data_IF_380211333223
#
_entry.id   IF_380211333223
#
_cell.length_a   1.000
_cell.length_b   1.000
_cell.length_c   1.000
_cell.angle_alpha   90.00
_cell.angle_beta   90.00
_cell.angle_gamma   90.00
#
_symmetry.space_group_name_H-M   'P 1'
#
loop_
_entity.id
_entity.type
_entity.pdbx_description
1 polymer ?
#
# COMPACT_ATOMS: atom_id res chain seq x y z
N UNK A 1 5.13 -35.93 -6.96
CA UNK A 1 4.55 -37.56 -6.91
C UNK A 1 4.71 -38.78 -5.59
N UNK A 2 4.20 -38.96 -4.97
CA UNK A 2 4.31 -40.15 -3.67
C UNK A 2 4.47 -41.44 -3.88
N UNK A 3 5.43 -41.73 -3.79
CA UNK A 3 5.68 -43.14 -4.25
C UNK A 3 6.20 -44.59 -3.13
N UNK A 4 5.94 -45.81 -3.16
CA UNK A 4 6.32 -46.67 -2.35
C UNK A 4 7.47 -47.26 -2.64
N UNK A 5 8.14 -47.57 -2.39
CA UNK A 5 9.38 -48.31 -2.27
C UNK A 5 9.44 -49.77 -1.58
N UNK A 6 9.54 -50.10 -2.59
CA UNK A 6 10.01 -51.94 -2.35
C UNK A 6 11.22 -52.26 -2.21
N UNK A 7 11.59 -52.83 -1.13
CA UNK A 7 13.12 -53.60 -0.96
C UNK A 7 12.74 -54.99 -0.60
N UNK A 8 13.52 -55.57 -1.71
CA UNK A 8 13.32 -56.96 -1.15
C UNK A 8 15.09 -57.59 -1.53
N UNK A 9 15.16 -59.22 -1.19
CA UNK A 9 16.44 -59.61 -0.93
C UNK A 9 16.88 -59.62 -2.11
N UNK A 10 18.68 -59.64 -2.36
CA UNK A 10 19.41 -59.62 -3.54
C UNK A 10 19.43 -61.48 -3.61
N UNK A 11 20.14 -61.49 -5.12
CA UNK A 11 19.89 -62.92 -5.72
C UNK A 11 20.37 -63.83 -5.22
N UNK A 12 21.81 -63.42 -4.38
CA UNK A 12 22.20 -64.59 -3.32
C UNK A 12 21.77 -65.09 -2.26
N UNK A 13 20.85 -64.08 -2.16
CA UNK A 13 19.89 -64.49 -0.79
C UNK A 13 18.59 -65.75 -1.09
N UNK A 14 18.50 -65.61 -2.66
CA UNK A 14 17.75 -66.69 -2.72
C UNK A 14 18.15 -67.87 -3.69
N UNK A 15 19.53 -67.73 -3.92
CA UNK A 15 20.16 -68.73 -4.06
C UNK A 15 20.37 -69.82 -2.71
N UNK A 16 20.82 -69.03 -1.40
CA UNK A 16 20.80 -69.82 -0.49
C UNK A 16 19.37 -70.35 0.67
N UNK A 17 18.16 -70.08 -0.17
CA UNK A 17 16.72 -70.23 -0.01
C UNK A 17 16.92 -69.36 1.55
N UNK A 18 17.50 -68.28 1.86
CA UNK A 18 17.02 -67.48 2.85
C UNK A 18 15.90 -66.35 2.72
N UNK A 19 14.72 -66.86 3.67
CA UNK A 19 13.58 -66.20 3.30
C UNK A 19 13.91 -64.73 3.65
N UNK A 20 13.97 -63.80 3.09
CA UNK A 20 14.26 -61.96 3.19
C UNK A 20 12.79 -61.50 3.69
N UNK A 21 13.07 -60.61 4.77
CA UNK A 21 11.63 -59.84 4.93
C UNK A 21 11.56 -58.18 3.31
N UNK A 22 10.21 -58.34 3.31
CA UNK A 22 10.30 -57.26 2.62
C UNK A 22 10.01 -56.20 2.89
N UNK A 23 10.84 -55.30 3.00
CA UNK A 23 10.41 -54.11 3.28
C UNK A 23 10.07 -52.30 2.60
N UNK A 24 8.85 -52.05 2.82
CA UNK A 24 8.32 -51.08 2.42
C UNK A 24 8.45 -49.73 2.72
N UNK A 25 9.14 -48.54 2.14
CA UNK A 25 9.29 -47.33 2.74
C UNK A 25 8.19 -46.29 1.46
N UNK A 26 7.59 -45.91 2.32
CA UNK A 26 6.85 -44.87 1.67
C UNK A 26 7.72 -43.40 1.56
N UNK A 27 7.50 -42.96 0.19
CA UNK A 27 8.12 -41.64 0.22
C UNK A 27 7.09 -40.95 -0.29
N UNK A 28 6.71 -39.32 0.47
CA UNK A 28 6.24 -38.54 0.05
C UNK A 28 6.65 -37.22 -0.26
N UNK A 29 6.42 -37.28 -1.95
CA UNK A 29 7.21 -35.45 -2.64
C UNK A 29 6.38 -34.73 -1.81
N UNK A 30 6.94 -33.92 -0.99
CA UNK A 30 6.54 -32.26 -0.88
C UNK A 30 6.90 -31.32 -1.86
N UNK A 31 6.16 -30.48 -2.75
CA UNK A 31 6.10 -29.72 -3.21
C UNK A 31 6.31 -28.43 -2.25
N UNK A 32 6.69 -27.14 -2.52
CA UNK A 32 6.96 -25.84 -2.21
C UNK A 32 6.25 -25.53 -2.80
N UNK A 33 4.66 -24.60 -2.23
CA UNK A 33 3.78 -23.83 -2.70
C UNK A 33 4.12 -22.41 -1.74
N UNK A 34 3.69 -21.54 -1.97
CA UNK A 34 4.07 -20.04 -1.86
C UNK A 34 2.84 -19.46 -2.49
N UNK A 35 2.07 -18.66 -1.53
CA UNK A 35 0.70 -17.40 -2.20
C UNK A 35 1.36 -16.18 -1.64
N UNK A 36 2.05 -15.28 -2.51
CA UNK A 36 2.01 -14.06 -2.10
C UNK A 36 0.68 -13.54 -1.44
N UNK A 37 0.66 -12.91 -0.81
CA UNK A 37 -0.42 -11.56 -0.06
C UNK A 37 -0.10 -10.48 0.75
N UNK A 38 -0.17 -9.57 -0.10
CA UNK A 38 -0.06 -8.19 0.51
C UNK A 38 -1.05 -7.54 0.86
N UNK A 39 -0.74 -6.67 2.36
CA UNK A 39 -2.25 -6.21 3.05
C UNK A 39 -1.63 -4.34 2.93
N UNK A 40 -2.11 -3.74 2.71
CA UNK A 40 -1.90 -2.25 3.12
C UNK A 40 -2.20 -2.07 4.53
N UNK A 41 -0.97 -1.56 5.31
CA UNK A 41 -1.68 -1.00 6.71
C UNK A 41 -2.16 0.19 6.52
N UNK A 42 -3.30 0.26 7.47
CA UNK A 42 -4.36 1.54 7.24
C UNK A 42 -3.81 2.70 8.17
N UNK A 43 -4.09 3.74 7.72
CA UNK A 43 -3.90 4.74 8.14
C UNK A 43 -4.83 5.64 8.25
N UNK A 44 -5.25 6.02 9.08
CA UNK A 44 -6.53 7.33 9.20
C UNK A 44 -6.38 8.21 8.70
N UNK A 45 -6.61 8.71 7.76
CA UNK A 45 -6.65 9.95 7.20
C UNK A 45 -7.59 10.75 6.56
N UNK A 46 -8.49 10.96 7.01
CA UNK A 46 -9.59 11.80 6.46
C UNK A 46 -9.70 12.41 5.46
N UNK A 47 -10.39 12.26 4.21
CA UNK A 47 -10.38 12.72 2.92
C UNK A 47 -8.92 12.24 2.19
N UNK A 48 -8.61 11.51 2.94
CA UNK A 48 -7.67 11.27 1.73
C UNK A 48 -8.03 10.04 0.33
N UNK A 49 -8.14 9.79 -0.77
CA UNK A 49 -8.19 9.60 -1.40
C UNK A 49 -7.52 8.10 -2.01
N UNK A 50 -7.42 6.86 -1.34
CA UNK A 50 -7.26 5.50 -1.82
C UNK A 50 -8.24 4.78 -2.54
N UNK A 51 -7.40 3.83 -3.21
CA UNK A 51 -8.09 2.51 -4.02
C UNK A 51 -7.35 1.25 -3.29
N UNK A 52 -7.96 0.46 -3.61
CA UNK A 52 -7.76 -1.08 -3.50
C UNK A 52 -8.14 -1.51 -5.02
N UNK A 53 -7.28 -2.02 -5.39
CA UNK A 53 -7.70 -2.58 -7.18
C UNK A 53 -7.86 -4.31 -7.01
N UNK A 54 -8.73 -4.80 -7.91
CA UNK A 54 -8.91 -6.25 -7.49
C UNK A 54 -7.65 -6.91 -8.48
N UNK A 55 -6.97 -6.31 -8.86
CA UNK A 55 -5.67 -7.21 -9.86
C UNK A 55 -4.72 -6.63 -9.26
N UNK A 56 -4.74 -5.94 -7.98
CA UNK A 56 -3.35 -5.67 -7.31
C UNK A 56 -3.18 -4.83 -6.12
N UNK A 57 -2.33 -4.23 -5.44
CA UNK A 57 -2.57 -3.34 -4.41
C UNK A 57 -1.98 -1.70 -4.73
N UNK A 58 -2.93 -0.31 -4.83
CA UNK A 58 -3.07 0.56 -5.44
C UNK A 58 -3.80 1.81 -4.11
N UNK A 59 -2.57 2.47 -3.90
CA UNK A 59 -2.74 3.52 -2.76
C UNK A 59 -2.06 4.72 -2.83
N UNK A 60 -2.49 6.08 -1.79
CA UNK A 60 -1.46 6.83 -1.70
C UNK A 60 -0.05 6.64 -0.98
N UNK A 61 0.38 7.30 -1.30
CA UNK A 61 2.39 7.60 -1.07
C UNK A 61 2.32 8.52 0.01
N UNK A 62 3.08 7.91 1.03
CA UNK A 62 3.83 7.05 1.23
C UNK A 62 3.15 5.78 1.67
N UNK A 63 3.02 4.75 0.86
CA UNK A 63 2.31 3.65 1.01
C UNK A 63 3.21 2.37 1.58
N UNK A 64 2.24 1.83 2.76
CA UNK A 64 3.04 0.44 3.64
C UNK A 64 2.41 -0.86 3.04
N UNK A 65 2.98 -1.39 3.14
CA UNK A 65 1.85 -2.73 2.84
C UNK A 65 3.19 -3.70 3.33
N UNK A 66 2.29 -4.76 4.29
CA UNK A 66 2.83 -6.44 4.77
C UNK A 66 2.46 -7.32 4.00
N UNK A 67 3.65 -7.98 3.35
CA UNK A 67 3.62 -8.55 2.31
C UNK A 67 3.81 -10.48 3.55
N UNK A 68 2.99 -10.98 2.97
CA UNK A 68 3.07 -12.11 3.57
C UNK A 68 3.13 -13.67 2.95
N UNK A 69 3.66 -14.39 2.98
CA UNK A 69 4.66 -15.54 1.94
C UNK A 69 3.65 -16.79 2.19
N UNK A 70 3.36 -16.72 3.07
CA UNK A 70 1.91 -17.95 2.81
C UNK A 70 2.79 -19.39 2.10
N UNK A 71 4.01 -19.44 2.57
CA UNK A 71 4.61 -20.56 2.48
C UNK A 71 4.37 -21.98 2.54
N UNK A 72 3.99 -22.85 2.21
CA UNK A 72 3.85 -24.40 2.97
C UNK A 72 5.27 -25.03 4.07
N UNK A 73 5.37 -25.19 4.70
CA UNK A 73 6.33 -25.72 6.06
C UNK A 73 6.80 -26.97 5.59
N UNK A 74 7.79 -26.47 4.79
CA UNK A 74 8.97 -28.08 4.47
C UNK A 74 9.89 -27.07 4.57
N UNK A 75 10.85 -27.44 5.47
CA UNK A 75 11.93 -27.07 6.19
C UNK A 75 13.10 -28.32 5.54
N UNK A 76 14.42 -27.17 5.31
CA UNK A 76 14.64 -25.96 5.59
C UNK A 76 14.11 -25.05 4.75
N UNK A 77 13.31 -23.62 4.85
CA UNK A 77 12.81 -22.60 3.57
C UNK A 77 13.94 -21.44 3.84
N UNK A 78 14.10 -20.74 2.99
CA UNK A 78 15.04 -19.98 2.37
C UNK A 78 14.12 -18.89 1.49
N UNK A 79 13.75 -18.04 2.15
CA UNK A 79 13.17 -16.11 1.53
C UNK A 79 13.70 -15.51 1.20
N UNK A 80 13.04 -15.26 -0.57
CA UNK A 80 13.95 -13.99 -1.07
C UNK A 80 12.64 -13.10 -1.70
N UNK A 81 12.56 -11.57 -1.28
CA UNK A 81 11.94 -10.74 -1.93
C UNK A 81 13.00 -10.13 -2.87
N UNK A 82 12.07 -9.63 -3.54
CA UNK A 82 13.13 -8.64 -5.12
C UNK A 82 11.77 -7.43 -4.81
N UNK A 83 11.95 -6.11 -4.39
CA UNK A 83 11.33 -5.59 -4.55
C UNK A 83 12.16 -4.30 -5.77
N UNK A 84 11.54 -3.98 -6.93
CA UNK A 84 11.75 -2.79 -7.46
C UNK A 84 10.24 -1.73 -8.22
N UNK A 85 11.07 -0.97 -8.79
CA UNK A 85 10.46 -0.18 -9.54
C UNK A 85 10.08 -0.74 -11.01
N UNK A 86 8.94 -0.83 -11.89
CA UNK A 86 8.70 -1.58 -12.89
C UNK A 86 9.68 -0.78 -14.14
N UNK A 87 9.86 0.76 -14.20
CA UNK A 87 10.27 1.82 -15.15
C UNK A 87 12.22 1.42 -14.81
N UNK A 88 12.42 0.73 -13.60
CA UNK A 88 13.92 0.44 -13.66
C UNK A 88 14.27 -0.93 -13.06
N UNK A 89 13.75 -1.71 -13.89
CA UNK A 89 14.18 -3.20 -12.88
C UNK A 89 15.37 -3.87 -12.84
N UNK A 90 16.39 -3.86 -13.17
CA UNK A 90 17.58 -3.33 -12.86
C UNK A 90 17.96 -3.63 -11.36
N UNK A 91 17.07 -2.20 -10.81
CA UNK A 91 17.94 -1.45 -9.36
C UNK A 91 16.62 -2.37 -8.92
N UNK A 92 17.00 -3.28 -8.18
CA UNK A 92 16.17 -3.95 -6.76
C UNK A 92 16.34 -3.61 -5.41
N UNK A 93 15.60 -4.19 -4.86
CA UNK A 93 15.98 -4.10 -3.46
C UNK A 93 15.82 -5.81 -2.69
N UNK A 94 16.32 -6.32 -2.10
CA UNK A 94 16.52 -7.24 -1.77
C UNK A 94 16.49 -7.97 -0.18
N UNK A 95 15.29 -8.79 0.24
CA UNK A 95 15.00 -9.12 1.50
C UNK A 95 14.95 -10.54 1.37
N UNK A 96 15.49 -10.84 3.05
CA UNK A 96 15.61 -13.01 3.58
C UNK A 96 14.57 -13.04 4.34
N UNK A 97 13.75 -11.72 5.15
CA UNK A 97 12.52 -12.13 6.10
C UNK A 97 11.54 -13.34 5.32
N UNK A 98 10.96 -13.54 6.45
CA UNK A 98 9.64 -15.03 6.17
C UNK A 98 8.86 -13.79 5.26
N UNK A 99 8.27 -12.49 6.55
CA UNK A 99 7.51 -11.86 5.73
C UNK A 99 8.28 -10.69 5.40
N UNK A 100 7.35 -9.97 4.37
CA UNK A 100 8.38 -8.34 4.30
C UNK A 100 7.02 -7.16 4.54
N UNK A 101 7.62 -6.28 5.69
CA UNK A 101 6.94 -5.30 5.84
C UNK A 101 8.00 -3.78 4.95
N UNK A 102 7.19 -3.11 3.85
CA UNK A 102 7.88 -2.64 3.05
C UNK A 102 7.08 -1.09 3.16
N UNK A 103 8.05 -0.11 2.88
CA UNK A 103 7.24 1.14 2.67
C UNK A 103 7.39 1.79 1.15
N UNK A 104 6.64 2.16 0.35
CA UNK A 104 6.93 2.54 -1.37
C UNK A 104 6.85 4.14 -0.94
N UNK A 105 8.13 4.64 -0.98
CA UNK A 105 7.95 6.80 -0.44
C UNK A 105 7.56 7.03 -1.85
N UNK A 106 8.12 6.54 -2.98
CA UNK A 106 8.01 7.46 -4.22
C UNK A 106 6.61 6.77 -4.97
N UNK A 107 5.77 7.34 -5.89
CA UNK A 107 4.97 7.12 -6.38
C UNK A 107 5.47 6.52 -8.10
N UNK A 108 4.54 5.21 -8.47
CA UNK A 108 5.06 4.84 -9.44
C UNK A 108 4.29 3.52 -9.31
N UNK A 109 4.71 2.55 -10.25
CA UNK A 109 4.46 0.93 -10.18
C UNK A 109 5.70 -0.16 -10.00
N UNK A 110 5.26 -0.56 -9.29
CA UNK A 110 6.21 -1.89 -8.73
C UNK A 110 5.96 -3.00 -8.80
N UNK A 111 7.21 -4.13 -8.99
CA UNK A 111 6.48 -5.16 -8.58
C UNK A 111 7.56 -6.41 -7.28
N UNK A 112 6.64 -6.62 -6.75
CA UNK A 112 7.42 -7.51 -5.60
C UNK A 112 6.89 -8.75 -5.54
N UNK A 113 8.60 -9.56 -5.79
CA UNK A 113 8.47 -10.82 -6.13
C UNK A 113 8.76 -11.55 -4.81
N UNK A 114 8.43 -12.81 -4.64
CA UNK A 114 8.70 -13.73 -4.07
C UNK A 114 9.34 -15.00 -4.53
N UNK A 115 10.22 -15.66 -3.57
CA UNK A 115 10.91 -16.92 -4.03
C UNK A 115 10.96 -17.78 -2.80
N UNK A 116 10.61 -18.48 -2.55
CA UNK A 116 10.87 -19.56 -1.27
C UNK A 116 11.15 -21.13 -1.71
N UNK A 117 12.33 -21.12 -1.04
CA UNK A 117 13.27 -22.09 -1.35
C UNK A 117 13.83 -23.36 -0.50
N UNK A 118 14.30 -24.50 -0.50
CA UNK A 118 14.57 -25.45 0.52
C UNK A 118 15.87 -25.91 -0.37
N UNK A 119 16.69 -25.26 -1.08
CA UNK A 119 17.57 -25.73 -2.32
C UNK A 119 17.46 -27.31 -3.07
N UNK A 120 15.83 -27.59 -3.39
CA UNK A 120 15.61 -28.60 -4.16
C UNK A 120 14.79 -28.43 -4.80
N UNK A 121 13.67 -27.31 -4.12
CA UNK A 121 12.63 -26.89 -5.01
C UNK A 121 12.01 -25.48 -4.51
N UNK A 122 12.03 -25.05 -5.88
CA UNK A 122 11.37 -23.28 -5.09
C UNK A 122 10.07 -23.31 -5.53
N UNK A 123 9.35 -22.14 -5.19
CA UNK A 123 8.29 -21.53 -5.75
C UNK A 123 7.96 -19.61 -5.85
N UNK A 124 7.41 -19.56 -6.69
CA UNK A 124 7.56 -18.05 -7.23
C UNK A 124 6.27 -17.35 -7.09
N UNK A 125 6.00 -16.50 -6.61
CA UNK A 125 5.12 -15.59 -6.89
C UNK A 125 5.16 -13.91 -6.89
N UNK A 126 4.33 -13.45 -7.44
CA UNK A 126 4.55 -11.86 -7.69
C UNK A 126 3.08 -10.93 -7.41
N UNK A 127 3.61 -9.69 -7.06
CA UNK A 127 2.13 -8.96 -7.01
C UNK A 127 2.62 -7.55 -7.48
N UNK A 128 1.69 -6.83 -7.94
CA UNK A 128 1.93 -5.45 -8.51
C UNK A 128 1.02 -4.45 -7.68
N UNK A 129 2.21 -3.36 -7.15
CA UNK A 129 1.90 -2.36 -6.07
C UNK A 129 1.92 -0.81 -7.45
N UNK A 130 0.53 -0.13 -6.87
CA UNK A 130 0.72 1.10 -7.85
C UNK A 130 0.95 2.01 -6.71
N UNK A 131 1.49 2.68 -6.42
CA UNK A 131 1.23 4.14 -5.35
C UNK A 131 1.29 5.61 -6.13
N UNK A 132 0.06 5.83 -5.97
CA UNK A 132 -0.74 6.90 -7.01
C UNK A 132 0.26 8.21 -6.57
N UNK A 133 -0.31 8.90 -8.03
CA UNK A 133 0.92 10.36 -7.96
C UNK A 133 -0.14 11.07 -6.81
N UNK A 134 0.47 12.88 -6.68
CA UNK A 134 -0.12 13.54 -5.88
C UNK A 134 -1.44 14.29 -6.55
N UNK A 135 -2.31 14.58 -5.84
CA UNK A 135 -3.65 15.23 -6.21
C UNK A 135 -4.16 15.82 -5.12
N UNK A 136 -4.56 16.81 -5.67
CA UNK A 136 -5.82 17.95 -4.23
C UNK A 136 -6.71 18.34 -5.36
N UNK A 137 -7.57 18.46 -4.69
CA UNK A 137 -9.67 18.83 -5.01
C UNK A 137 -9.69 19.26 -4.20
N UNK A 138 -10.00 20.72 -4.32
CA UNK A 138 -10.93 21.83 -3.47
C UNK A 138 -12.17 22.10 -3.85
N UNK A 139 -13.48 21.59 -2.78
CA UNK A 139 -14.51 22.16 -2.98
C UNK A 139 -15.02 23.74 -2.98
N UNK A 140 -15.80 24.01 -3.92
CA UNK A 140 -16.59 25.49 -3.84
C UNK A 140 -17.39 25.81 -2.70
N UNK A 141 -17.35 25.29 -1.93
CA UNK A 141 -19.11 25.18 -1.04
C UNK A 141 -18.97 23.91 0.13
N UNK A 142 -19.20 25.02 1.38
CA UNK A 142 -19.67 23.55 2.23
C UNK A 142 -20.92 24.02 3.46
N UNK A 143 -21.57 23.49 3.80
CA UNK A 143 -22.79 23.86 4.96
C UNK A 143 -22.13 23.47 6.41
N UNK A 144 -21.95 23.87 7.08
CA UNK A 144 -21.91 23.64 8.13
C UNK A 144 -23.08 23.82 9.32
N UNK A 145 -23.69 22.72 9.15
CA UNK A 145 -25.37 22.30 9.74
C UNK A 145 -25.75 21.17 10.88
N UNK A 146 -24.45 20.47 11.18
CA UNK A 146 -24.59 19.27 11.69
C UNK A 146 -25.00 18.62 11.25
N UNK A 147 -25.32 17.77 10.10
CA UNK A 147 -25.80 16.93 9.28
C UNK A 147 -24.87 15.21 8.84
N UNK A 148 -23.91 16.12 9.46
CA UNK A 148 -22.96 15.04 9.10
C UNK A 148 -22.18 15.12 7.45
N UNK A 149 -23.09 15.89 6.44
CA UNK A 149 -22.67 16.06 5.31
C UNK A 149 -22.05 17.14 4.63
N UNK A 150 -20.40 17.32 4.32
CA UNK A 150 -20.18 19.01 4.28
C UNK A 150 -19.84 20.04 5.55
N UNK A 151 -19.86 19.31 6.44
CA UNK A 151 -20.19 20.36 7.84
C UNK A 151 -18.72 21.20 7.96
N UNK A 152 -17.55 20.41 7.64
CA UNK A 152 -16.09 21.12 7.14
C UNK A 152 -15.67 21.40 5.72
N UNK A 153 -15.31 22.80 5.25
CA UNK A 153 -14.88 22.94 3.95
C UNK A 153 -13.48 21.55 4.13
N UNK A 154 -13.21 20.63 3.68
CA UNK A 154 -11.86 20.11 3.37
C UNK A 154 -11.26 19.56 1.98
N UNK A 155 -10.19 19.57 1.55
CA UNK A 155 -9.49 19.04 0.59
C UNK A 155 -9.58 17.65 0.70
N UNK A 156 -10.10 17.10 -0.75
CA UNK A 156 -9.29 15.87 -0.98
C UNK A 156 -8.14 15.36 -1.69
N UNK A 157 -7.31 14.64 -1.21
CA UNK A 157 -6.08 14.69 -1.45
C UNK A 157 -5.59 13.07 -1.71
N UNK A 158 -4.80 13.05 -2.60
CA UNK A 158 -3.37 11.77 -2.51
C UNK A 158 -2.00 11.85 -2.36
N UNK A 159 -1.28 11.34 -1.81
CA UNK A 159 0.25 11.45 -2.06
C UNK A 159 1.01 12.73 -1.60
N UNK A 160 0.40 13.37 -0.43
CA UNK A 160 0.90 14.64 -0.29
C UNK A 160 1.52 14.78 1.13
N UNK A 161 2.78 15.14 0.34
CA UNK A 161 3.75 15.16 1.95
C UNK A 161 3.76 16.70 2.53
N UNK A 162 3.80 18.05 2.11
CA UNK A 162 3.44 18.79 2.55
C UNK A 162 2.50 19.65 2.23
N UNK A 163 1.29 20.11 3.08
CA UNK A 163 0.38 21.11 2.86
C UNK A 163 0.27 22.02 3.63
N UNK A 164 0.06 23.54 3.51
CA UNK A 164 -0.61 24.46 4.23
C UNK A 164 -1.63 25.42 3.56
N UNK A 165 -2.59 25.43 4.14
CA UNK A 165 -3.88 26.44 3.93
C UNK A 165 -3.87 27.22 4.72
N UNK A 166 -4.53 28.53 4.05
CA UNK A 166 -5.15 30.02 4.48
C UNK A 166 -6.15 30.15 4.06
N UNK A 167 -7.02 30.13 4.90
CA UNK A 167 -8.99 30.86 4.50
C UNK A 167 -8.92 32.39 4.71
N UNK A 168 -9.39 33.05 4.19
CA UNK A 168 -9.29 34.55 4.84
C UNK A 168 -10.90 34.85 4.55
N UNK A 169 -11.21 36.06 5.09
CA UNK A 169 -12.67 36.38 4.91
C UNK A 169 -12.57 37.31 3.69
N UNK A 170 -13.35 38.05 3.08
CA UNK A 170 -13.39 39.47 2.18
C UNK A 170 -12.65 40.67 2.49
N UNK A 171 -12.58 40.81 3.71
CA UNK A 171 -11.78 41.76 4.20
C UNK A 171 -10.24 40.97 4.39
N UNK A 172 -9.57 40.58 3.85
CA UNK A 172 -8.38 39.90 4.13
C UNK A 172 -7.82 39.30 5.34
N UNK A 173 -9.18 39.21 6.69
CA UNK A 173 -9.11 38.52 8.04
C UNK A 173 -8.71 37.02 7.53
N UNK A 174 -7.42 36.57 7.88
CA UNK A 174 -7.39 35.24 8.27
C UNK A 174 -8.45 34.49 9.27
N UNK A 175 -9.16 33.11 8.94
CA UNK A 175 -10.10 33.09 9.76
C UNK A 175 -9.53 31.67 10.00
N UNK A 176 -8.97 30.86 9.35
CA UNK A 176 -8.51 29.61 9.14
C UNK A 176 -6.83 29.56 8.58
N UNK A 177 -6.55 28.40 9.63
CA UNK A 177 -5.15 27.87 8.74
C UNK A 177 -4.90 26.59 9.20
N UNK A 178 -4.48 25.45 8.44
CA UNK A 178 -4.14 24.01 8.99
C UNK A 178 -2.55 24.13 7.97
N UNK A 179 -1.82 22.59 8.31
CA UNK A 179 -0.83 22.18 7.87
C UNK A 179 -1.44 20.51 7.38
N UNK A 180 -1.97 20.14 8.25
CA UNK A 180 -2.71 19.29 7.60
C UNK A 180 -4.37 18.52 6.80
N UNK A 181 -3.59 18.24 5.75
CA UNK A 181 -4.66 18.32 4.78
C UNK A 181 -5.99 17.73 5.11
N UNK A 182 -5.74 16.39 5.96
CA UNK A 182 -7.26 15.82 6.95
C UNK A 182 -7.96 17.13 8.00
N UNK A 183 -7.36 17.87 8.05
CA UNK A 183 -8.62 19.02 9.03
C UNK A 183 -8.97 19.80 7.85
N UNK A 184 -10.36 19.94 8.20
CA UNK A 184 -11.11 21.08 7.62
C UNK A 184 -11.54 22.18 8.24
N UNK A 185 -12.04 22.78 7.51
CA UNK A 185 -12.83 24.41 8.26
C UNK A 185 -13.83 24.08 8.53
N UNK A 186 -14.54 23.95 9.81
CA UNK A 186 -15.83 23.82 10.86
C UNK A 186 -17.16 25.00 10.22
N UNK A 187 -16.23 26.42 9.68
CA UNK A 187 -17.06 27.73 9.49
C UNK A 187 -17.03 28.39 10.77
N UNK A 188 -16.32 28.22 11.75
CA UNK A 188 -16.60 28.95 13.31
C UNK A 188 -14.74 29.55 12.83
N UNK A 189 -15.07 30.77 13.37
CA UNK A 189 -14.23 31.83 13.70
C UNK A 189 -13.59 32.07 15.62
N UNK A 190 -13.20 31.55 16.30
CA UNK A 190 -12.72 31.66 17.66
C UNK A 190 -13.87 31.55 18.62
N UNK A 191 -14.30 29.88 18.15
CA UNK A 191 -15.28 28.88 18.25
C UNK A 191 -16.82 29.96 18.15
N UNK A 192 -16.87 30.76 17.43
CA UNK A 192 -18.27 31.70 16.98
C UNK A 192 -18.51 30.95 15.69
N UNK A 193 -19.94 31.01 14.88
CA UNK A 193 -19.89 30.63 14.10
C UNK A 193 -19.66 31.93 12.75
N UNK A 194 -19.57 31.78 11.75
CA UNK A 194 -18.78 32.63 10.61
C UNK A 194 -19.84 33.02 10.00
N UNK A 195 -19.65 34.45 9.56
CA UNK A 195 -21.12 34.54 8.50
C UNK A 195 -20.95 34.11 7.53
N UNK A 196 -22.10 33.77 6.84
CA UNK A 196 -22.83 33.15 5.74
C UNK A 196 -21.87 33.97 4.55
N UNK A 197 -21.39 33.39 3.14
CA UNK A 197 -20.76 34.44 1.98
C UNK A 197 -19.79 33.39 2.01
N UNK A 198 -18.87 34.38 0.88
CA UNK A 198 -17.57 33.57 0.32
C UNK A 198 -16.37 34.24 0.93
N UNK A 199 -15.87 33.03 1.16
CA UNK A 199 -14.19 33.31 2.00
C UNK A 199 -13.19 32.67 0.90
N UNK A 200 -12.18 33.00 0.92
CA UNK A 200 -10.63 33.29 -0.18
C UNK A 200 -9.67 32.16 1.07
N UNK A 201 -9.51 31.29 -0.45
CA UNK A 201 -8.38 30.55 0.08
C UNK A 201 -6.90 30.56 -0.58
N UNK A 202 -5.53 29.92 -0.26
CA UNK A 202 -4.61 29.59 -0.56
C UNK A 202 -3.88 28.58 -0.05
N UNK A 203 -3.53 27.49 -0.69
CA UNK A 203 -3.02 26.28 -0.99
C UNK A 203 -1.61 26.41 -1.13
N UNK A 204 -1.09 25.61 -0.61
CA UNK A 204 0.60 25.35 -0.60
C UNK A 204 1.12 24.12 -0.36
N UNK A 205 1.48 23.18 -1.48
CA UNK A 205 1.48 21.68 -0.83
C UNK A 205 2.58 21.38 -1.83
N UNK A 206 3.42 20.31 -1.78
CA UNK A 206 3.96 19.19 -1.87
C UNK A 206 3.60 18.15 -2.14
N UNK A 207 3.89 17.01 -3.34
CA UNK A 207 3.47 15.69 -3.22
C UNK A 207 4.72 14.65 -2.88
N UNK A 208 4.72 13.51 -2.80
CA UNK A 208 5.78 12.80 -2.82
C UNK A 208 6.29 12.14 -3.92
N UNK A 209 5.82 12.68 -5.11
CA UNK A 209 5.98 12.37 -6.45
C UNK A 209 6.79 13.76 -7.02
N UNK A 210 7.64 13.43 -8.27
CA UNK A 210 8.59 14.41 -9.08
C UNK A 210 7.83 14.66 -10.14
N UNK A 211 8.17 15.38 -10.71
CA UNK A 211 8.11 15.90 -12.27
C UNK A 211 9.00 15.30 -13.07
N UNK A 212 8.83 15.27 -14.39
CA UNK A 212 9.47 14.72 -15.57
C UNK A 212 10.91 15.19 -15.38
N UNK A 213 11.34 16.51 -14.79
CA UNK A 213 12.55 17.00 -14.45
C UNK A 213 13.29 16.84 -13.13
N UNK A 214 12.30 15.34 -12.26
CA UNK A 214 12.70 15.06 -11.48
C UNK A 214 12.78 15.93 -9.69
N UNK A 215 12.12 17.03 -10.23
CA UNK A 215 11.61 17.94 -8.78
C UNK A 215 10.24 17.53 -8.39
N UNK A 216 10.05 17.13 -7.22
CA UNK A 216 9.21 17.65 -6.53
C UNK A 216 8.09 18.10 -6.96
N UNK A 217 6.73 17.85 -7.15
CA UNK A 217 4.74 18.30 -8.15
C UNK A 217 5.28 19.26 -6.70
N UNK A 218 4.67 20.81 -7.27
CA UNK A 218 4.01 21.87 -6.72
C UNK A 218 2.74 21.71 -6.72
N UNK A 219 1.98 22.51 -5.68
CA UNK A 219 1.01 23.05 -5.87
C UNK A 219 0.69 24.47 -4.95
N UNK A 220 0.16 25.08 -6.14
CA UNK A 220 -0.31 26.70 -5.56
C UNK A 220 -1.22 27.09 -6.38
N UNK A 221 -2.52 26.28 -4.99
CA UNK A 221 -4.16 26.60 -5.24
C UNK A 221 -4.45 27.71 -4.65
N UNK A 222 -5.16 29.45 -5.07
CA UNK A 222 -5.95 29.70 -4.68
C UNK A 222 -7.64 29.51 -5.43
N UNK A 223 -8.40 30.06 -4.98
CA UNK A 223 -10.06 30.37 -4.99
C UNK A 223 -10.99 30.63 -4.24
N UNK A 224 -12.18 30.72 -4.45
CA UNK A 224 -13.09 31.10 -3.10
C UNK A 224 -13.62 29.54 -2.81
N UNK A 225 -14.14 30.11 -1.63
CA UNK A 225 -15.44 29.17 -0.88
C UNK A 225 -16.58 29.65 -0.46
N UNK A 226 -17.90 28.96 -0.71
CA UNK A 226 -18.79 29.61 0.21
C UNK A 226 -19.34 29.02 1.02
N UNK A 227 -19.27 29.70 2.01
CA UNK A 227 -19.92 28.86 3.03
C UNK A 227 -21.68 29.31 3.34
N UNK A 228 -22.32 28.21 3.12
CA UNK A 228 -23.55 28.04 3.14
C UNK A 228 -24.57 27.48 4.65
N UNK A 229 -25.50 27.82 5.16
CA UNK A 229 -26.39 27.90 6.15
C UNK A 229 -27.88 27.13 5.54
N UNK A 230 -27.93 26.20 5.38
CA UNK A 230 -29.45 25.92 5.21
C UNK A 230 -30.13 26.68 6.56
N UNK A 231 -31.50 27.35 6.18
CA UNK A 231 -32.65 27.45 7.43
C UNK A 231 -33.02 26.37 7.64
#
# INVERSE_FOLDING_TARGET
KSTTFKFFGDEYANELGINLDTIYKDYSAVKIECHLKGTIIEREYKNELDRSSESGIEGSGPLVVEFLSRANPVNPIYYEWFVNNVETPNNYQRYNDIDLLYKFEDSGEYLVKLIASNGRCECRDSLHIKVLESYISVPNAFTPNGDGLNDEFRVAYKSIERYSIIIQSRWGRTVYTSKDPGKGWDGTINGRPAAEGTYYYVIIATGYDVDLKGKQVKYRLSGDINLIRSR
#
